data_IF_777361380406
#
_entry.id   IF_777361380406
#
_cell.length_a   1.000
_cell.length_b   1.000
_cell.length_c   1.000
_cell.angle_alpha   90.00
_cell.angle_beta   90.00
_cell.angle_gamma   90.00
#
_symmetry.space_group_name_H-M   'P 1'
#
loop_
_entity.id
_entity.type
_entity.pdbx_description
1 polymer ?
#
# COMPACT_ATOMS: atom_id res chain seq x y z
N UNK A 1 4.86 10.59 2.03
CA UNK A 1 5.20 10.32 3.23
C UNK A 1 6.90 9.71 2.72
N UNK A 2 7.46 9.01 3.66
CA UNK A 2 9.40 8.31 3.98
C UNK A 2 8.41 6.54 3.57
N UNK A 3 9.93 6.00 3.18
CA UNK A 3 9.56 4.54 3.42
C UNK A 3 9.03 4.05 4.60
N UNK A 4 9.80 4.68 6.00
CA UNK A 4 9.93 3.92 7.11
C UNK A 4 8.00 4.08 7.56
N UNK A 5 7.51 5.53 7.25
CA UNK A 5 5.96 5.80 7.02
C UNK A 5 5.35 4.77 6.53
N UNK A 6 5.75 4.09 5.11
CA UNK A 6 4.85 3.78 4.38
C UNK A 6 5.06 2.38 4.90
N UNK A 7 6.29 1.39 4.95
CA UNK A 7 6.52 0.44 5.95
C UNK A 7 5.62 -0.02 6.84
N UNK A 8 5.44 1.04 8.10
CA UNK A 8 4.40 1.06 8.85
C UNK A 8 2.69 0.89 8.50
N UNK A 9 2.83 1.66 7.37
CA UNK A 9 0.77 1.46 7.07
C UNK A 9 1.05 -0.18 6.40
N UNK A 10 2.17 -0.77 5.52
CA UNK A 10 1.62 -1.88 5.21
C UNK A 10 2.15 -2.92 6.09
N UNK A 11 2.74 -2.87 7.11
CA UNK A 11 2.19 -3.61 7.95
C UNK A 11 0.76 -3.83 9.12
N UNK A 12 0.77 -3.04 9.26
CA UNK A 12 -0.54 -2.41 9.53
C UNK A 12 -1.77 -3.24 9.10
N UNK A 13 -1.38 -3.09 7.53
CA UNK A 13 -2.89 -3.48 6.52
C UNK A 13 -2.09 -5.26 6.45
N UNK A 14 -0.95 -5.63 6.06
CA UNK A 14 -1.21 -7.06 6.28
C UNK A 14 -1.31 -7.76 7.44
N UNK A 15 -1.71 -7.16 8.74
CA UNK A 15 -2.26 -7.83 9.80
C UNK A 15 -3.92 -7.76 9.99
N UNK A 16 -4.32 -6.74 9.07
CA UNK A 16 -5.70 -6.59 8.85
C UNK A 16 -6.23 -7.80 8.48
N UNK A 17 -5.45 -7.99 7.15
CA UNK A 17 -5.59 -9.23 6.15
C UNK A 17 -5.67 -10.46 7.03
N UNK A 18 -4.60 -10.92 7.48
CA UNK A 18 -4.22 -12.14 8.51
C UNK A 18 -5.09 -12.32 9.32
N UNK A 19 -5.09 -11.02 10.51
CA UNK A 19 -5.79 -11.69 11.71
C UNK A 19 -7.15 -10.64 12.37
N UNK A 20 -7.43 -9.62 10.93
CA UNK A 20 -8.36 -9.03 11.75
C UNK A 20 -7.43 -7.82 12.15
N UNK A 21 -6.81 -7.82 12.80
CA UNK A 21 -6.09 -6.67 13.88
C UNK A 21 -5.05 -5.80 13.08
N UNK A 22 -5.61 -4.56 13.07
CA UNK A 22 -4.88 -3.77 12.22
C UNK A 22 -5.81 -2.80 11.17
N UNK A 23 -5.17 -2.27 10.72
CA UNK A 23 -6.06 -0.74 9.69
C UNK A 23 -5.74 -1.54 8.11
N UNK A 24 -6.67 -1.50 7.37
CA UNK A 24 -6.91 -1.42 5.96
C UNK A 24 -6.18 -0.59 5.23
N UNK A 25 -4.86 -0.42 4.38
CA UNK A 25 -4.17 0.76 4.00
C UNK A 25 -5.43 1.74 3.50
N UNK A 26 -4.96 2.89 4.10
CA UNK A 26 -5.32 4.11 3.33
C UNK A 26 -4.51 4.53 2.70
N UNK A 27 -3.96 4.92 1.28
CA UNK A 27 -2.95 5.35 0.62
C UNK A 27 -3.58 6.66 -0.34
N UNK A 28 -5.08 7.44 -0.04
CA UNK A 28 -5.67 7.83 -0.86
C UNK A 28 -4.27 9.06 -0.87
N UNK A 29 -4.40 9.72 -2.68
CA UNK A 29 -3.69 10.74 -2.68
C UNK A 29 -2.52 10.93 -2.20
N UNK A 30 -1.71 9.54 -1.92
CA UNK A 30 -0.49 9.69 -1.30
C UNK A 30 0.62 10.41 -2.49
N UNK A 31 2.10 10.51 -1.85
CA UNK A 31 3.03 10.53 -2.78
C UNK A 31 3.80 9.57 -2.43
N UNK A 32 4.03 8.34 -3.32
CA UNK A 32 4.69 7.04 -2.93
C UNK A 32 6.16 7.13 -4.21
N UNK A 33 5.82 8.52 -4.90
CA UNK A 33 7.40 8.00 -5.93
C UNK A 33 7.94 7.66 -5.67
N UNK A 34 8.70 6.58 -6.63
CA UNK A 34 9.99 6.04 -6.23
C UNK A 34 9.85 4.86 -4.82
N UNK A 35 8.57 5.07 -4.15
CA UNK A 35 8.77 4.11 -3.24
C UNK A 35 9.04 2.39 -3.53
N UNK A 36 9.65 1.72 -2.45
CA UNK A 36 9.65 0.35 -2.76
C UNK A 36 8.25 -0.33 -2.19
N UNK A 37 7.47 -1.16 -2.93
CA UNK A 37 6.07 -1.47 -2.68
C UNK A 37 6.44 -3.15 -2.94
N UNK A 38 7.80 -3.44 -3.07
CA UNK A 38 7.65 -5.13 -3.81
C UNK A 38 6.92 -5.91 -2.73
N UNK A 39 6.58 -7.29 -3.08
CA UNK A 39 6.35 -7.72 -2.59
C UNK A 39 4.85 -7.61 -1.57
N UNK A 40 4.54 -6.42 -1.52
CA UNK A 40 3.84 -5.81 -0.94
C UNK A 40 2.21 -6.39 -1.02
N UNK A 41 1.62 -7.10 0.21
CA UNK A 41 0.09 -7.06 0.16
C UNK A 41 -0.81 -5.40 0.29
N UNK A 42 -1.39 -5.02 -0.86
CA UNK A 42 -2.19 -4.08 -0.76
C UNK A 42 -3.38 -4.24 -1.26
N UNK A 43 -3.60 -5.73 -1.41
CA UNK A 43 -5.08 -5.92 -1.59
C UNK A 43 -6.43 -5.59 -1.03
N UNK A 44 -7.18 -4.88 -1.67
CA UNK A 44 -8.13 -4.13 -1.10
C UNK A 44 -8.07 -2.97 -0.59
N UNK A 45 -6.66 -2.41 -0.72
CA UNK A 45 -5.91 -0.84 -0.04
C UNK A 45 -6.77 0.18 -1.18
N UNK A 46 -6.90 1.37 -0.28
CA UNK A 46 -7.18 2.74 -0.95
C UNK A 46 -6.05 3.21 -1.79
N UNK A 47 -5.77 3.37 -2.67
CA UNK A 47 -4.69 3.88 -3.41
C UNK A 47 -5.77 5.06 -4.28
N UNK A 48 -6.63 5.58 -4.62
CA UNK A 48 -7.50 6.61 -5.49
C UNK A 48 -6.32 8.10 -5.04
N UNK A 49 -5.99 8.22 -6.56
CA UNK A 49 -5.48 9.15 -6.83
C UNK A 49 -3.36 9.19 -6.51
N UNK A 50 -2.90 8.02 -6.04
CA UNK A 50 -1.88 8.14 -5.47
C UNK A 50 -0.64 8.17 -6.21
N UNK A 51 0.35 8.79 -6.00
CA UNK A 51 1.64 9.06 -7.08
C UNK A 51 2.15 7.83 -6.92
N UNK A 52 1.82 6.75 -7.76
CA UNK A 52 3.01 5.70 -7.88
C UNK A 52 4.42 5.66 -8.86
N UNK A 53 3.88 7.12 -9.26
CA UNK A 53 5.65 7.55 -10.45
C UNK A 53 7.25 6.71 -10.06
N UNK A 54 7.06 5.88 -10.79
CA UNK A 54 8.47 5.11 -10.53
C UNK A 54 9.15 4.01 -9.00
N UNK A 55 7.35 3.72 -8.51
CA UNK A 55 7.14 3.19 -7.23
C UNK A 55 7.65 1.59 -7.97
N UNK A 56 8.58 0.84 -7.09
CA UNK A 56 8.85 -0.91 -7.57
C UNK A 56 7.79 -1.59 -6.93
N UNK A 57 6.76 -1.98 -7.56
CA UNK A 57 5.66 -2.90 -7.28
C UNK A 57 5.83 -4.46 -7.78
N UNK A 58 7.05 -4.59 -7.82
CA UNK A 58 7.46 -6.29 -8.36
C UNK A 58 6.89 -7.08 -7.24
N UNK A 59 5.82 -7.74 -7.88
CA UNK A 59 5.42 -8.94 -6.49
C UNK A 59 4.29 -8.59 -5.60
N UNK A 60 3.66 -7.60 -6.04
CA UNK A 60 2.79 -6.59 -5.08
C UNK A 60 1.70 -6.88 -5.60
N UNK A 61 0.65 -7.55 -4.45
CA UNK A 61 -1.00 -7.80 -4.77
C UNK A 61 -1.51 -6.19 -4.53
N UNK A 62 -2.25 -5.96 -5.62
CA UNK A 62 -2.96 -4.81 -5.62
C UNK A 62 -4.64 -5.65 -6.08
N UNK A 63 -4.89 -6.80 -6.00
CA UNK A 63 -6.08 -7.52 -6.27
C UNK A 63 -7.36 -6.33 -5.35
N UNK A 64 -7.90 -6.26 -6.06
CA UNK A 64 -9.54 -5.18 -5.24
C UNK A 64 -9.42 -3.97 -5.03
N UNK A 65 -7.63 -3.51 -5.29
CA UNK A 65 -7.17 -2.18 -4.96
C UNK A 65 -8.54 -0.80 -5.57
N UNK A 66 -8.66 0.07 -4.83
CA UNK A 66 -9.12 1.31 -5.34
C UNK A 66 -7.81 2.22 -6.09
N UNK A 67 -8.26 2.30 -7.55
CA UNK A 67 -6.57 2.76 -8.16
C UNK A 67 -7.49 3.69 -8.93
N UNK A 68 -8.54 4.62 -8.75
CA UNK A 68 -9.38 5.26 -9.23
C UNK A 68 -8.85 6.92 -9.41
#
# INVERSE_FOLDING_TARGET
MNQAELDVVIEKHEKWLRDGYGERANLSYADLRRADLRRADLSGANLRGANLSYANLSYADLRRADLS
#
